data_IF_973440475214
#
_entry.id   IF_973440475214
#
_cell.length_a   1.000
_cell.length_b   1.000
_cell.length_c   1.000
_cell.angle_alpha   90.00
_cell.angle_beta   90.00
_cell.angle_gamma   90.00
#
_symmetry.space_group_name_H-M   'P 1'
#
loop_
_entity.id
_entity.type
_entity.pdbx_description
1 polymer ?
#
# COMPACT_ATOMS: atom_id res chain seq x y z
N UNK A 1 -7.44 -15.94 0.01
CA UNK A 1 -7.16 -14.50 -0.66
C UNK A 1 -7.15 -13.82 0.95
N UNK A 2 -5.76 -13.02 0.70
CA UNK A 2 -5.73 -11.78 1.59
C UNK A 2 -6.35 -10.28 0.70
N UNK A 3 -7.17 -9.73 1.35
CA UNK A 3 -7.44 -8.60 1.23
C UNK A 3 -6.71 -7.37 1.99
N UNK A 4 -7.12 -5.78 1.65
CA UNK A 4 -6.33 -4.77 2.23
C UNK A 4 -7.03 -3.90 1.99
N UNK A 5 -7.10 -2.88 2.75
CA UNK A 5 -6.71 -1.52 3.10
C UNK A 5 -5.88 -0.31 3.78
N UNK A 6 -5.74 0.92 3.08
CA UNK A 6 -4.66 1.44 3.66
C UNK A 6 -5.32 2.83 4.14
N UNK A 7 -4.95 3.33 5.50
CA UNK A 7 -5.40 4.86 6.02
C UNK A 7 -4.37 5.44 6.28
N UNK A 8 -4.24 6.67 5.35
CA UNK A 8 -2.96 7.63 5.84
C UNK A 8 -4.11 8.61 6.26
N UNK A 9 -3.10 8.91 7.85
CA UNK A 9 -3.52 10.10 8.58
C UNK A 9 -2.25 11.12 8.52
N UNK A 10 -3.19 12.37 7.90
CA UNK A 10 -2.03 13.22 7.35
C UNK A 10 -1.68 14.04 8.16
N UNK A 11 -0.18 14.35 8.90
CA UNK A 11 0.40 15.30 9.53
C UNK A 11 0.41 17.09 9.38
N UNK A 12 -0.28 17.44 9.46
CA UNK A 12 -0.43 18.98 8.61
C UNK A 12 1.00 19.46 9.11
N UNK A 13 0.89 19.69 9.99
CA UNK A 13 2.20 20.16 10.55
C UNK A 13 3.83 19.82 10.22
N UNK A 14 3.99 18.17 9.63
CA UNK A 14 5.01 17.90 9.32
C UNK A 14 5.67 17.70 10.58
N UNK A 15 5.36 17.98 11.98
CA UNK A 15 6.70 17.49 13.12
C UNK A 15 6.48 15.77 13.63
N UNK A 16 7.36 15.30 13.74
CA UNK A 16 7.67 14.08 13.83
C UNK A 16 7.18 13.39 15.23
N UNK A 17 7.07 14.40 16.01
CA UNK A 17 6.29 14.38 17.52
C UNK A 17 4.67 14.42 17.29
N UNK A 18 4.42 15.22 15.92
CA UNK A 18 3.11 15.12 16.14
C UNK A 18 2.41 13.31 15.37
N UNK A 19 3.28 13.25 14.66
CA UNK A 19 2.90 11.53 14.14
C UNK A 19 2.88 10.76 15.16
N UNK A 20 3.65 10.76 15.98
CA UNK A 20 4.37 9.64 16.94
C UNK A 20 3.13 9.68 17.85
N UNK A 21 3.03 10.91 18.45
CA UNK A 21 1.52 11.47 19.34
C UNK A 21 0.37 10.20 18.43
N UNK A 22 0.14 10.71 17.25
CA UNK A 22 -0.92 9.81 16.48
C UNK A 22 -0.88 8.61 16.83
N UNK A 23 0.58 7.61 16.32
CA UNK A 23 1.07 6.74 16.30
C UNK A 23 0.49 5.87 17.94
N UNK A 24 0.62 6.46 18.43
CA UNK A 24 0.31 6.09 20.58
C UNK A 24 -0.87 5.71 20.54
N UNK A 25 -1.87 7.16 19.97
CA UNK A 25 -3.20 6.86 19.97
C UNK A 25 -3.60 5.97 19.89
N UNK A 26 -3.22 5.79 18.31
CA UNK A 26 -4.21 4.63 17.78
C UNK A 26 -3.38 3.32 18.12
N UNK A 27 -2.31 3.12 18.37
CA UNK A 27 -1.79 1.97 19.13
C UNK A 27 -2.76 1.28 20.23
N UNK A 28 -3.25 2.46 21.23
CA UNK A 28 -3.84 2.18 22.09
C UNK A 28 -5.22 1.95 21.98
N UNK A 29 -5.71 2.59 20.89
CA UNK A 29 -7.05 2.28 20.31
C UNK A 29 -7.01 0.98 19.67
N UNK A 30 -5.79 -0.15 19.12
CA UNK A 30 -5.69 -1.58 18.44
C UNK A 30 -5.88 -1.95 20.19
N UNK A 31 -4.96 -1.57 20.90
CA UNK A 31 -4.87 -2.76 22.02
C UNK A 31 -6.67 -2.45 23.12
N UNK A 32 -6.98 -1.58 22.86
CA UNK A 32 -7.98 -1.17 23.82
C UNK A 32 -9.62 -2.21 23.17
N UNK A 33 -9.06 -1.89 21.48
CA UNK A 33 -10.62 -2.49 21.04
C UNK A 33 -10.40 -3.35 21.14
N UNK A 34 -9.53 -4.48 20.75
CA UNK A 34 -9.12 -6.00 20.11
C UNK A 34 -8.02 -6.71 21.77
N UNK A 35 -9.08 -6.75 22.53
CA UNK A 35 -8.36 -7.45 23.60
C UNK A 35 -7.42 -9.06 23.38
N UNK A 36 -7.77 -9.45 22.28
CA UNK A 36 -6.94 -10.47 21.92
C UNK A 36 -5.62 -10.51 21.24
N UNK A 37 -5.70 -9.47 20.48
CA UNK A 37 -4.72 -8.43 19.73
C UNK A 37 -2.90 -8.87 20.31
N UNK A 38 -2.64 -9.82 19.52
CA UNK A 38 -0.86 -9.90 19.84
C UNK A 38 -0.32 -8.96 19.28
N UNK A 39 0.54 -8.35 19.62
CA UNK A 39 1.77 -7.46 18.76
C UNK A 39 2.99 -8.68 18.91
N UNK A 40 2.87 -8.65 17.16
CA UNK A 40 4.28 -9.10 16.34
C UNK A 40 5.74 -8.58 17.21
N UNK A 41 6.68 -9.46 16.95
CA UNK A 41 7.52 -8.66 18.22
C UNK A 41 8.61 -8.50 16.47
N UNK A 42 8.71 -8.50 15.13
CA UNK A 42 9.12 -8.36 14.32
C UNK A 42 8.62 -7.23 13.36
N UNK A 43 9.43 -5.91 13.66
CA UNK A 43 8.78 -4.67 13.10
C UNK A 43 8.95 -4.43 11.32
N UNK A 44 8.02 -3.82 11.06
CA UNK A 44 7.93 -4.13 9.56
C UNK A 44 8.58 -2.59 9.10
N UNK A 45 9.13 -2.74 7.69
CA UNK A 45 9.68 -1.42 7.18
C UNK A 45 8.96 -1.22 5.53
N UNK A 46 9.01 0.42 5.15
CA UNK A 46 8.81 0.98 4.13
C UNK A 46 9.83 1.82 3.50
N UNK A 47 10.21 1.35 2.32
CA UNK A 47 10.78 2.39 1.47
C UNK A 47 10.17 2.60 0.21
N UNK A 48 9.54 3.73 0.38
CA UNK A 48 9.06 4.47 -1.03
C UNK A 48 9.74 5.21 -1.76
N UNK A 49 9.78 5.31 -2.99
CA UNK A 49 10.63 6.16 -3.92
C UNK A 49 9.90 6.65 -5.22
N UNK A 50 9.58 8.09 -5.15
CA UNK A 50 8.21 8.06 -6.54
C UNK A 50 9.24 9.05 -7.77
N UNK A 51 9.36 9.19 -9.06
CA UNK A 51 9.73 9.29 -10.37
C UNK A 51 8.29 9.96 -10.58
N UNK A 52 8.46 11.04 -11.27
CA UNK A 52 7.42 11.96 -12.62
C UNK A 52 8.37 12.10 -14.06
N UNK A 53 7.67 11.75 -14.72
CA UNK A 53 8.43 12.09 -16.28
C UNK A 53 8.44 13.91 -16.14
N UNK A 54 9.28 14.13 -17.23
CA UNK A 54 9.56 15.88 -17.67
C UNK A 54 8.19 16.10 -18.35
N UNK A 55 7.95 17.47 -18.23
CA UNK A 55 7.12 18.15 -19.06
C UNK A 55 8.23 18.43 -20.83
N UNK A 56 7.60 17.67 -21.48
CA UNK A 56 8.26 17.69 -22.83
C UNK A 56 8.59 18.96 -23.20
N UNK A 57 10.00 19.70 -24.01
CA UNK A 57 10.11 20.87 -24.15
C UNK A 57 9.14 21.21 -24.89
N UNK A 58 8.37 22.34 -25.20
CA UNK A 58 7.41 22.60 -26.58
C UNK A 58 5.68 22.17 -25.93
N UNK A 59 5.84 21.56 -24.97
CA UNK A 59 4.33 21.21 -24.90
C UNK A 59 3.53 22.31 -24.57
N UNK A 60 1.81 22.63 -25.05
CA UNK A 60 1.72 23.44 -24.98
C UNK A 60 0.02 22.31 -24.47
N UNK A 61 -0.19 23.58 -23.30
CA UNK A 61 -1.55 22.87 -22.78
C UNK A 61 -3.10 22.59 -23.99
N UNK A 62 -4.02 21.80 -23.69
CA UNK A 62 -4.65 21.63 -24.78
C UNK A 62 -5.60 22.73 -23.94
N UNK A 63 -6.13 23.57 -25.02
CA UNK A 63 -7.63 24.60 -23.79
C UNK A 63 -8.62 23.71 -23.70
N UNK A 64 -9.24 23.37 -22.78
CA UNK A 64 -10.51 22.47 -22.73
C UNK A 64 -11.54 23.64 -22.61
N UNK A 65 -13.03 22.86 -22.63
CA UNK A 65 -14.23 23.82 -23.27
C UNK A 65 -14.11 24.96 -22.47
N UNK A 66 -13.92 25.40 -21.48
CA UNK A 66 -13.58 26.32 -20.16
C UNK A 66 -12.96 27.30 -20.83
N UNK A 67 -12.28 27.01 -21.73
CA UNK A 67 -10.79 28.32 -22.20
C UNK A 67 -9.64 28.14 -21.12
N UNK A 68 -9.67 26.94 -20.36
CA UNK A 68 -8.51 26.86 -19.39
C UNK A 68 -7.82 25.94 -19.56
N UNK A 69 -5.86 26.40 -19.54
CA UNK A 69 -4.95 25.05 -20.01
C UNK A 69 -5.31 23.68 -19.45
N UNK A 70 -5.68 22.21 -19.78
CA UNK A 70 -5.44 21.71 -18.97
C UNK A 70 -3.94 21.26 -18.76
N UNK A 71 -3.94 20.56 -17.39
CA UNK A 71 -2.92 20.19 -16.59
C UNK A 71 -1.96 19.36 -17.42
N UNK A 72 -0.78 18.85 -17.23
CA UNK A 72 0.08 17.63 -18.27
C UNK A 72 0.05 16.83 -16.95
N UNK A 73 -0.55 16.14 -17.74
CA UNK A 73 -0.74 14.47 -17.20
C UNK A 73 0.51 13.93 -16.92
N UNK A 74 0.68 13.58 -15.86
CA UNK A 74 2.19 12.70 -15.54
C UNK A 74 2.29 11.18 -15.34
N UNK A 75 3.02 10.80 -16.36
CA UNK A 75 2.97 9.30 -15.93
C UNK A 75 4.29 9.35 -14.53
N UNK A 76 4.23 8.13 -13.74
CA UNK A 76 4.60 7.95 -12.54
C UNK A 76 5.41 6.51 -12.49
N UNK A 77 6.44 6.28 -11.97
CA UNK A 77 7.45 5.35 -11.81
C UNK A 77 7.99 5.12 -10.16
N UNK A 78 7.07 4.09 -9.26
CA UNK A 78 7.31 3.93 -8.36
C UNK A 78 8.23 2.83 -7.86
N UNK A 79 9.33 3.13 -6.78
CA UNK A 79 9.84 1.85 -6.09
C UNK A 79 9.69 1.73 -4.71
N UNK A 80 8.69 0.26 -4.76
CA UNK A 80 7.92 0.14 -3.40
C UNK A 80 8.89 -1.01 -2.70
N UNK A 81 9.56 -0.79 -2.03
CA UNK A 81 9.95 -1.96 -1.04
C UNK A 81 9.18 -1.91 0.55
N UNK A 82 8.49 -3.09 0.85
CA UNK A 82 7.46 -3.42 1.94
C UNK A 82 8.13 -4.73 2.58
N UNK A 83 8.51 -4.75 3.66
CA UNK A 83 9.23 -6.09 4.34
C UNK A 83 7.96 -7.16 4.50
N UNK A 84 6.82 -6.83 5.23
CA UNK A 84 5.75 -7.38 5.16
C UNK A 84 5.23 -7.68 3.96
N UNK A 85 5.05 -7.62 2.64
CA UNK A 85 5.09 -8.02 1.65
C UNK A 85 6.33 -9.27 0.74
N UNK A 86 7.18 -8.61 0.86
CA UNK A 86 8.63 -9.40 0.44
C UNK A 86 9.61 -8.59 0.97
N UNK A 87 10.93 -9.79 2.12
CA UNK A 87 11.62 -9.15 3.31
C UNK A 87 13.05 -8.30 1.85
N UNK A 88 12.78 -9.35 0.52
CA UNK A 88 14.06 -8.85 -0.39
C UNK A 88 13.55 -8.77 -1.86
N UNK A 89 12.52 -7.96 -1.94
CA UNK A 89 12.29 -7.25 -3.23
C UNK A 89 12.11 -6.09 -3.13
N UNK A 90 12.11 -5.25 -4.06
CA UNK A 90 11.57 -4.09 -4.55
C UNK A 90 10.58 -4.20 -5.64
N UNK A 91 9.28 -3.43 -5.59
CA UNK A 91 8.59 -3.73 -6.54
C UNK A 91 8.40 -2.49 -7.54
N UNK A 92 8.31 -2.46 -8.74
CA UNK A 92 8.80 -1.14 -9.49
C UNK A 92 7.12 -1.31 -10.21
N UNK A 93 6.49 -0.25 -9.83
CA UNK A 93 5.31 -0.05 -10.99
C UNK A 93 5.30 1.18 -11.34
N UNK A 94 5.36 1.01 -12.76
CA UNK A 94 4.81 2.25 -13.54
C UNK A 94 3.86 2.27 -14.03
N UNK A 95 2.87 3.37 -13.72
CA UNK A 95 1.45 4.41 -14.44
C UNK A 95 2.18 5.09 -15.55
N UNK A 96 2.35 4.67 -16.52
CA UNK A 96 1.71 5.34 -17.55
C UNK A 96 0.26 5.93 -18.17
N UNK A 97 0.68 7.31 -18.62
CA UNK A 97 -0.15 8.09 -18.92
C UNK A 97 -1.83 6.87 -19.69
N UNK A 98 -1.23 6.20 -20.76
CA UNK A 98 -2.12 5.91 -21.86
C UNK A 98 -2.12 4.78 -22.05
N UNK A 99 -1.30 3.98 -21.33
CA UNK A 99 -1.07 2.73 -21.22
C UNK A 99 -1.30 1.60 -20.27
N UNK A 100 -1.17 0.51 -20.34
CA UNK A 100 -1.38 -0.55 -19.50
C UNK A 100 -0.54 0.20 -18.11
N UNK A 101 -1.06 -0.26 -17.04
CA UNK A 101 -0.24 -0.19 -16.16
C UNK A 101 0.90 -1.50 -15.61
N UNK A 102 2.07 -1.07 -15.19
CA UNK A 102 3.11 -2.51 -15.28
C UNK A 102 3.82 -2.68 -13.92
N UNK A 103 3.63 -3.74 -12.53
CA UNK A 103 4.28 -4.16 -11.96
C UNK A 103 5.50 -5.38 -12.45
N UNK A 104 7.12 -4.80 -12.12
CA UNK A 104 7.67 -6.00 -11.94
C UNK A 104 8.28 -5.89 -10.39
N UNK A 105 9.83 -7.19 -10.23
CA UNK A 105 10.00 -7.13 -9.03
C UNK A 105 11.39 -7.26 -9.62
N UNK A 106 12.15 -6.16 -8.55
CA UNK A 106 13.85 -6.04 -8.56
C UNK A 106 13.92 -7.00 -7.08
N UNK A 107 15.61 -7.27 -7.20
CA UNK A 107 15.75 -7.69 -5.79
C UNK A 107 16.30 -6.19 -4.87
N UNK A 108 15.86 -6.50 -3.74
CA UNK A 108 16.12 -4.86 -2.81
C UNK A 108 17.82 -4.68 -2.66
N UNK A 109 18.67 -5.24 -2.89
CA UNK A 109 20.06 -4.87 -3.55
C UNK A 109 20.36 -3.89 -4.21
N UNK A 110 19.28 -4.05 -5.71
CA UNK A 110 19.54 -3.33 -6.73
C UNK A 110 18.61 -2.25 -6.64
N UNK A 111 17.54 -2.20 -5.57
CA UNK A 111 16.94 -0.65 -5.30
C UNK A 111 17.60 0.82 -5.89
N UNK A 112 18.65 0.84 -5.05
CA UNK A 112 19.43 2.36 -4.95
C UNK A 112 20.32 2.72 -6.45
N UNK A 113 20.43 1.64 -6.91
CA UNK A 113 21.58 1.44 -8.41
C UNK A 113 20.11 1.89 -9.31
N UNK A 114 19.38 0.92 -9.39
CA UNK A 114 18.08 1.38 -10.00
C UNK A 114 17.30 2.83 -9.75
N UNK A 115 17.09 3.17 -8.90
CA UNK A 115 16.93 4.95 -8.48
C UNK A 115 17.95 5.59 -8.84
N UNK A 116 19.16 5.34 -8.90
CA UNK A 116 20.32 6.32 -9.52
C UNK A 116 20.29 6.34 -10.49
N UNK A 117 20.14 5.32 -11.42
CA UNK A 117 19.98 5.44 -13.00
C UNK A 117 19.01 6.39 -13.12
N UNK A 118 17.86 6.07 -12.84
CA UNK A 118 16.81 7.51 -13.26
C UNK A 118 16.94 8.30 -12.78
N UNK A 119 17.41 8.88 -11.28
CA UNK A 119 17.77 10.03 -11.02
C UNK A 119 18.93 10.57 -11.50
N UNK A 120 20.31 10.30 -12.33
CA UNK A 120 21.11 10.53 -12.74
C UNK A 120 21.74 10.61 -14.02
N UNK A 121 21.28 9.53 -14.88
CA UNK A 121 21.05 8.61 -16.40
C UNK A 121 19.89 9.36 -17.02
N UNK A 122 19.12 9.19 -16.33
CA UNK A 122 17.44 9.50 -16.68
C UNK A 122 17.18 10.66 -16.89
N UNK A 123 17.57 11.46 -16.01
CA UNK A 123 17.23 12.58 -15.15
C UNK A 123 16.73 14.41 -16.53
N UNK A 124 16.87 13.80 -17.65
CA UNK A 124 16.00 14.37 -18.74
C UNK A 124 14.73 13.86 -18.46
N UNK A 125 14.24 12.78 -18.03
CA UNK A 125 12.86 11.69 -18.35
C UNK A 125 12.60 11.97 -17.20
N UNK A 126 12.86 11.88 -16.21
CA UNK A 126 12.71 11.57 -14.90
C UNK A 126 12.77 12.72 -13.52
N UNK A 127 12.11 13.20 -12.97
CA UNK A 127 11.86 13.68 -11.73
C UNK A 127 11.68 12.70 -10.14
N UNK A 128 12.95 12.93 -9.40
CA UNK A 128 12.70 12.34 -8.04
C UNK A 128 11.47 13.24 -7.28
N UNK A 129 10.32 12.80 -7.06
CA UNK A 129 8.71 13.20 -6.18
C UNK A 129 9.54 13.34 -4.87
N UNK A 130 9.47 12.20 -4.51
CA UNK A 130 9.14 11.44 -2.93
C UNK A 130 9.74 10.14 -2.43
N UNK A 131 10.16 10.70 -1.16
CA UNK A 131 11.27 9.58 -0.71
C UNK A 131 10.41 9.27 0.57
N UNK A 132 9.85 7.99 0.86
CA UNK A 132 8.88 7.96 1.84
C UNK A 132 10.02 6.71 2.27
N UNK A 133 9.37 6.99 3.85
CA UNK A 133 10.26 5.84 4.60
C UNK A 133 9.19 5.57 6.01
N UNK A 134 9.07 4.10 6.46
CA UNK A 134 8.79 3.60 7.77
C UNK A 134 10.15 2.76 7.97
N UNK A 135 10.74 3.10 9.51
CA UNK A 135 11.81 2.32 10.06
C UNK A 135 11.43 1.28 10.73
N UNK A 136 10.46 1.53 11.38
CA UNK A 136 10.36 0.32 12.59
C UNK A 136 8.60 0.58 12.78
N UNK A 137 8.16 -0.11 11.79
CA UNK A 137 6.43 -0.22 11.51
C UNK A 137 6.09 -1.58 12.93
N UNK A 138 4.86 -1.28 13.87
CA UNK A 138 4.58 -2.13 14.75
C UNK A 138 3.57 -2.62 13.98
N UNK A 139 2.98 -4.43 13.66
CA UNK A 139 2.32 -5.24 13.83
C UNK A 139 1.24 -5.77 14.62
N UNK A 140 -0.16 -6.41 14.72
CA UNK A 140 -0.69 -6.49 15.59
C UNK A 140 -1.61 -7.50 14.50
N UNK A 141 -1.82 -8.60 15.23
CA UNK A 141 -2.87 -9.83 14.49
C UNK A 141 -4.12 -10.05 15.53
N UNK A 142 -5.13 -9.92 15.58
CA UNK A 142 -5.92 -10.11 16.47
C UNK A 142 -7.35 -10.30 15.41
N UNK A 143 -8.49 -11.68 15.98
CA UNK A 143 -9.13 -12.42 14.80
C UNK A 143 -8.78 -12.37 13.52
N UNK A 144 -9.57 -11.73 12.64
CA UNK A 144 -9.93 -11.54 11.32
C UNK A 144 -8.58 -10.83 10.91
N UNK A 145 -8.05 -9.81 11.68
CA UNK A 145 -7.44 -8.91 11.34
C UNK A 145 -6.03 -8.60 11.41
N UNK A 146 -5.37 -8.41 10.55
CA UNK A 146 -3.46 -8.14 10.90
C UNK A 146 -3.72 -6.58 10.55
N UNK A 147 -3.01 -5.58 11.43
CA UNK A 147 -2.88 -4.32 11.91
C UNK A 147 -1.61 -3.78 11.39
N UNK A 148 -1.31 -3.26 10.59
CA UNK A 148 0.33 -2.72 10.40
C UNK A 148 0.11 -0.99 10.86
N UNK A 149 0.76 -0.62 11.40
CA UNK A 149 0.82 0.86 11.72
C UNK A 149 2.52 1.76 12.15
N UNK A 150 2.76 2.39 11.49
CA UNK A 150 3.81 3.11 11.15
C UNK A 150 3.85 4.47 10.76
N UNK A 151 4.88 5.43 11.89
CA UNK A 151 4.98 6.76 10.99
C UNK A 151 5.43 6.95 10.04
N UNK A 152 5.51 7.82 8.96
CA UNK A 152 6.12 7.88 7.64
C UNK A 152 6.85 9.33 7.80
N UNK A 153 7.96 8.46 7.12
CA UNK A 153 9.18 10.24 7.58
C UNK A 153 9.39 10.39 5.83
N UNK A 154 9.73 11.31 5.06
CA UNK A 154 10.06 12.39 4.48
C UNK A 154 11.22 12.74 4.15
N UNK A 155 12.06 12.30 3.27
CA UNK A 155 13.33 12.57 3.53
C UNK A 155 13.84 13.29 2.24
N UNK A 156 14.77 14.34 1.51
CA UNK A 156 15.12 14.89 0.58
C UNK A 156 16.63 14.27 0.48
N UNK A 157 16.70 14.26 -0.76
CA UNK A 157 18.03 13.08 -1.51
C UNK A 157 18.54 14.25 -2.20
N UNK A 158 19.86 14.92 -1.50
CA UNK A 158 20.98 15.91 -2.31
C UNK A 158 22.05 16.12 -1.48
N UNK A 159 22.84 17.36 -1.71
CA UNK A 159 24.21 17.79 -1.04
C UNK A 159 23.46 18.45 -0.26
N UNK A 160 22.44 18.76 0.04
CA UNK A 160 21.31 19.84 1.20
C UNK A 160 20.24 18.84 1.76
N UNK A 161 20.74 17.27 2.40
CA UNK A 161 19.83 17.06 3.16
C UNK A 161 18.99 17.61 4.35
N UNK A 162 18.21 18.65 3.76
CA UNK A 162 17.46 18.99 5.13
C UNK A 162 16.85 18.00 6.22
N UNK A 163 16.18 18.93 7.20
CA UNK A 163 15.68 17.67 8.50
C UNK A 163 14.42 17.03 7.77
N UNK A 164 14.46 15.71 8.39
CA UNK A 164 13.82 14.59 8.36
C UNK A 164 12.20 15.45 8.75
N UNK A 165 11.03 15.04 7.66
CA UNK A 165 9.55 15.78 8.16
C UNK A 165 8.67 14.64 8.14
N UNK A 166 8.07 14.65 8.71
CA UNK A 166 6.83 13.41 9.34
C UNK A 166 5.69 13.69 8.31
N UNK A 167 5.19 13.30 7.51
CA UNK A 167 4.12 13.60 6.38
C UNK A 167 2.94 13.03 7.12
N UNK A 168 3.11 12.05 8.20
CA UNK A 168 1.58 11.10 8.55
C UNK A 168 1.76 10.16 9.01
N UNK A 169 0.86 9.41 9.17
CA UNK A 169 0.92 7.87 9.71
C UNK A 169 -0.31 7.23 8.81
N UNK A 170 0.86 5.46 8.58
CA UNK A 170 -0.01 4.89 7.66
C UNK A 170 -0.35 3.15 8.81
N UNK A 171 -1.83 3.40 8.11
CA UNK A 171 -2.35 2.30 8.90
C UNK A 171 -2.87 1.37 7.75
N UNK A 172 -2.14 -0.12 7.45
CA UNK A 172 -2.28 -0.69 6.74
C UNK A 172 -3.32 -2.29 7.33
N UNK A 173 -4.82 -2.29 7.34
CA UNK A 173 -5.46 -3.86 7.57
C UNK A 173 -5.90 -4.42 6.50
N UNK A 174 -5.36 -5.38 7.35
CA UNK A 174 -5.62 -6.80 6.09
C UNK A 174 -6.77 -7.80 6.68
N UNK A 175 -7.49 -8.46 6.11
CA UNK A 175 -8.36 -9.32 6.70
C UNK A 175 -7.38 -11.06 5.26
N UNK A 176 -8.18 -12.39 6.13
CA UNK A 176 -8.03 -13.42 5.47
C UNK A 176 -9.54 -13.92 4.71
N UNK A 177 -9.94 -13.67 3.47
CA UNK A 177 -11.03 -14.12 2.91
C UNK A 177 -11.28 -15.72 2.27
N UNK A 178 -12.17 -16.63 2.80
CA UNK A 178 -12.03 -17.74 2.35
C UNK A 178 -11.52 -19.12 3.65
N UNK A 179 -11.46 -18.49 5.15
CA UNK A 179 -11.20 -19.70 5.76
C UNK A 179 -12.34 -20.08 6.50
N UNK A 180 -12.94 -21.06 5.76
CA UNK A 180 -13.74 -21.64 6.14
C UNK A 180 -13.03 -23.19 6.60
N UNK A 181 -12.55 -23.26 7.43
CA UNK A 181 -12.31 -24.70 7.83
C UNK A 181 -11.67 -25.86 7.04
N UNK A 182 -10.51 -25.66 7.00
CA UNK A 182 -9.44 -26.96 6.58
C UNK A 182 -9.14 -27.44 7.77
N UNK A 183 -9.95 -27.88 9.12
CA UNK A 183 -10.17 -29.09 9.65
C UNK A 183 -11.19 -30.05 9.45
N UNK A 184 -11.34 -30.79 8.55
CA UNK A 184 -11.59 -31.84 8.99
C UNK A 184 -12.11 -32.70 7.70
N UNK A 185 -11.59 -33.17 6.61
CA UNK A 185 -11.92 -34.01 5.44
C UNK A 185 -9.92 -34.82 6.14
N UNK A 186 -10.13 -35.70 7.11
CA UNK A 186 -9.53 -36.63 7.25
C UNK A 186 -10.12 -37.83 6.93
N UNK A 187 -10.12 -38.56 5.65
CA UNK A 187 -10.50 -39.89 5.49
C UNK A 187 -11.87 -40.00 4.66
N UNK A 188 -11.54 -40.77 2.97
CA UNK A 188 -12.04 -41.66 2.84
C UNK A 188 -11.32 -41.79 1.36
N UNK A 189 -10.32 -43.62 1.37
CA UNK A 189 -9.60 -43.41 -0.07
C UNK A 189 -10.57 -44.49 -0.13
N UNK A 190 -10.81 -44.15 -1.74
CA UNK A 190 -11.36 -44.60 -2.51
C UNK A 190 -11.33 -44.59 -3.88
N UNK A 191 -10.49 -45.24 -5.14
CA UNK A 191 -10.36 -45.30 -6.48
C UNK A 191 -11.51 -45.39 -6.94
N UNK A 192 -12.09 -44.35 -7.68
CA UNK A 192 -12.65 -44.61 -8.79
C UNK A 192 -12.67 -44.04 -10.14
N UNK A 193 -11.66 -44.32 -10.98
CA UNK A 193 -11.70 -44.09 -12.14
C UNK A 193 -12.71 -44.08 -13.14
N UNK A 194 -12.87 -43.08 -13.82
CA UNK A 194 -13.57 -42.73 -15.10
C UNK A 194 -14.40 -42.00 -15.32
N UNK A 195 -14.83 -40.84 -16.23
CA UNK A 195 -15.63 -40.09 -17.10
C UNK A 195 -16.04 -38.45 -16.21
N UNK A 196 -15.20 -37.55 -17.00
CA UNK A 196 -16.51 -37.08 -17.77
C UNK A 196 -16.98 -36.28 -17.55
N UNK A 197 -17.38 -35.31 -17.16
CA UNK A 197 -18.25 -33.80 -17.10
C UNK A 197 -17.20 -32.79 -16.67
N UNK A 198 -16.79 -31.64 -17.63
CA UNK A 198 -16.14 -30.25 -16.97
C UNK A 198 -17.30 -29.51 -16.68
N UNK A 199 -17.67 -29.80 -15.11
CA UNK A 199 -18.50 -28.64 -14.91
C UNK A 199 -18.01 -27.54 -14.26
N UNK A 200 -18.19 -26.75 -14.92
CA UNK A 200 -17.81 -25.01 -14.68
C UNK A 200 -17.90 -24.90 -13.07
N UNK A 201 -16.86 -24.88 -12.47
CA UNK A 201 -16.99 -25.03 -11.22
C UNK A 201 -17.33 -23.06 -10.76
N UNK A 202 -18.59 -23.00 -10.53
CA UNK A 202 -19.05 -21.65 -10.09
C UNK A 202 -17.80 -20.97 -9.28
N UNK A 203 -17.36 -20.20 -10.21
CA UNK A 203 -16.19 -19.43 -8.94
C UNK A 203 -16.82 -18.52 -8.03
N UNK A 204 -16.23 -19.60 -6.58
CA UNK A 204 -16.35 -18.89 -5.52
C UNK A 204 -16.49 -17.50 -5.53
N UNK A 205 -17.74 -16.94 -5.59
CA UNK A 205 -17.96 -15.50 -5.32
C UNK A 205 -17.52 -14.52 -4.41
N UNK A 206 -15.95 -14.64 -4.52
CA UNK A 206 -15.19 -13.84 -2.81
C UNK A 206 -15.65 -12.72 -2.53
N UNK A 207 -16.51 -13.05 -1.43
CA UNK A 207 -17.05 -11.65 -0.94
C UNK A 207 -16.25 -10.47 -0.26
N UNK A 208 -16.15 -9.73 -1.67
CA UNK A 208 -14.97 -8.32 -1.58
C UNK A 208 -15.44 -7.69 -0.44
N UNK A 209 -16.78 -7.34 -0.30
CA UNK A 209 -17.94 -6.53 0.27
C UNK A 209 -17.75 -6.70 1.55
N UNK A 210 -17.44 -8.01 1.82
CA UNK A 210 -17.93 -8.36 3.50
C UNK A 210 -16.33 -7.92 4.03
N UNK A 211 -15.60 -8.20 2.86
CA UNK A 211 -14.27 -7.85 3.50
C UNK A 211 -13.55 -6.57 3.77
N UNK A 212 -14.22 -5.61 2.92
CA UNK A 212 -14.21 -4.60 2.77
C UNK A 212 -14.80 -3.42 4.00
N UNK A 213 -16.22 -4.27 4.26
CA UNK A 213 -16.81 -3.82 5.57
C UNK A 213 -15.85 -4.41 6.58
N UNK A 214 -15.62 -5.77 6.96
CA UNK A 214 -14.02 -5.81 8.26
C UNK A 214 -13.29 -5.14 8.39
N UNK A 215 -12.55 -4.41 6.98
CA UNK A 215 -11.78 -3.19 7.12
C UNK A 215 -12.00 -2.12 7.66
N UNK A 216 -13.32 -1.60 6.96
CA UNK A 216 -13.75 -0.46 7.93
C UNK A 216 -14.29 -0.34 8.91
N UNK A 217 -14.87 -1.44 9.15
CA UNK A 217 -15.53 -1.36 10.54
C UNK A 217 -14.13 -1.53 11.61
N UNK A 218 -12.96 -2.22 11.40
CA UNK A 218 -11.76 -2.58 12.32
C UNK A 218 -10.98 -0.94 12.41
N UNK A 219 -11.17 -0.21 11.35
CA UNK A 219 -10.71 1.07 11.10
C UNK A 219 -11.79 1.83 12.36
N UNK A 220 -12.48 1.59 11.93
CA UNK A 220 -14.03 2.36 12.74
C UNK A 220 -13.68 2.25 14.33
N UNK A 221 -13.32 1.27 14.39
CA UNK A 221 -13.31 0.63 15.91
C UNK A 221 -11.74 1.34 16.74
N UNK A 222 -10.83 1.12 15.86
CA UNK A 222 -9.65 1.74 16.56
C UNK A 222 -9.68 3.27 16.43
N UNK A 223 -10.24 3.77 15.50
CA UNK A 223 -10.40 5.37 15.94
C UNK A 223 -10.96 5.91 16.49
N UNK A 224 -12.18 4.74 17.31
CA UNK A 224 -13.15 5.77 18.52
C UNK A 224 -12.30 5.89 19.39
N UNK A 225 -13.28 6.85 19.39
CA UNK A 225 -13.19 8.18 20.86
C UNK A 225 -11.67 8.77 20.97
N UNK A 226 -11.06 8.77 19.94
CA UNK A 226 -9.63 9.21 19.77
C UNK A 226 -9.90 10.12 18.90
N UNK A 227 -8.63 11.12 19.84
CA UNK A 227 -8.41 12.34 18.70
C UNK A 227 -7.24 12.49 17.98
N UNK A 228 -7.61 12.71 16.46
CA UNK A 228 -6.60 13.20 15.51
C UNK A 228 -6.93 14.46 14.92
N UNK A 229 -7.21 15.46 15.91
CA UNK A 229 -6.94 16.44 15.99
C UNK A 229 -7.34 17.01 14.00
N UNK A 230 -6.73 17.82 13.50
CA UNK A 230 -6.66 18.49 11.96
C UNK A 230 -6.55 17.46 10.96
N UNK A 231 -5.67 16.33 11.15
CA UNK A 231 -5.52 15.42 10.30
C UNK A 231 -7.11 14.94 9.34
N UNK A 232 -6.58 15.18 8.41
CA UNK A 232 -7.30 14.72 7.42
C UNK A 232 -7.33 12.71 7.09
N UNK A 233 -7.96 11.89 7.08
CA UNK A 233 -8.14 10.65 6.95
C UNK A 233 -8.13 10.13 5.38
N UNK A 234 -7.14 9.87 4.54
CA UNK A 234 -7.37 9.70 3.23
C UNK A 234 -7.48 7.23 3.43
N UNK A 235 -8.23 6.85 2.52
CA UNK A 235 -8.48 5.75 2.60
C UNK A 235 -8.30 5.57 1.35
N UNK A 236 -7.19 4.06 1.21
CA UNK A 236 -7.46 3.86 -0.50
C UNK A 236 -7.28 2.07 0.23
N UNK A 237 -8.52 1.55 -0.81
CA UNK A 237 -9.25 0.26 -0.87
C UNK A 237 -8.22 -0.83 -1.49
N UNK A 238 -7.51 -2.14 -1.31
CA UNK A 238 -6.90 -3.04 -2.38
C UNK A 238 -7.76 -3.14 -3.52
N UNK A 239 -7.64 -3.12 -4.74
CA UNK A 239 -8.45 -3.51 -5.95
C UNK A 239 -9.37 -4.92 -6.18
N UNK A 240 -10.16 -4.94 -6.75
CA UNK A 240 -10.65 -6.84 -6.48
C UNK A 240 -9.57 -7.49 -7.47
N UNK A 241 -9.72 -8.64 -6.85
CA UNK A 241 -8.45 -9.70 -8.03
C UNK A 241 -9.57 -10.84 -7.63
N UNK A 242 -10.32 -10.89 -9.54
CA UNK A 242 -10.65 -11.99 -9.19
C UNK A 242 -10.08 -13.65 -9.74
N UNK A 243 -9.13 -13.45 -10.07
CA UNK A 243 -7.83 -14.44 -9.80
C UNK A 243 -7.38 -14.99 -8.71
N UNK A 244 -7.40 -15.93 -7.64
CA UNK A 244 -7.08 -16.71 -6.68
C UNK A 244 -5.66 -16.61 -6.66
N UNK A 245 -4.20 -16.13 -7.76
CA UNK A 245 -3.20 -16.18 -7.93
C UNK A 245 -2.63 -15.51 -6.94
N UNK A 246 -1.78 -15.56 -6.08
CA UNK A 246 -1.14 -14.57 -5.12
C UNK A 246 -0.04 -13.78 -6.27
N UNK A 247 0.12 -14.02 -6.88
CA UNK A 247 0.98 -12.92 -7.61
C UNK A 247 -0.22 -11.44 -8.08
N UNK A 248 -1.22 -11.57 -8.13
CA UNK A 248 -2.35 -10.59 -8.85
C UNK A 248 -2.16 -10.08 -7.40
N UNK A 249 -2.95 -10.69 -5.88
CA UNK A 249 -2.99 -10.04 -4.88
C UNK A 249 -1.79 -9.25 -4.66
N UNK A 250 -0.74 -9.84 -4.29
CA UNK A 250 0.90 -8.70 -4.63
C UNK A 250 0.87 -7.53 -4.94
N UNK A 251 0.58 -7.53 -6.57
CA UNK A 251 0.19 -6.47 -7.69
C UNK A 251 -0.49 -5.70 -6.78
N UNK A 252 -2.30 -6.01 -6.77
CA UNK A 252 -3.25 -5.36 -6.16
C UNK A 252 -2.67 -4.20 -5.01
N UNK A 253 -2.25 -5.38 -3.70
CA UNK A 253 -1.49 -4.60 -2.50
C UNK A 253 -0.08 -3.42 -3.10
N UNK A 254 0.34 -3.86 -3.83
CA UNK A 254 1.58 -2.98 -4.29
C UNK A 254 0.84 -1.56 -5.29
N UNK A 255 -0.21 -1.93 -5.94
CA UNK A 255 -1.13 -0.67 -6.38
C UNK A 255 -1.66 0.13 -5.24
N UNK A 256 -2.19 -0.38 -4.65
CA UNK A 256 -2.98 0.26 -3.22
C UNK A 256 -1.89 1.32 -2.05
N UNK A 257 -0.81 0.55 -2.18
CA UNK A 257 0.82 1.04 -1.59
C UNK A 257 1.09 2.69 -2.14
N UNK A 258 1.40 2.24 -3.55
CA UNK A 258 1.95 3.23 -4.32
C UNK A 258 1.02 4.54 -4.35
N UNK A 259 -0.37 4.16 -4.52
CA UNK A 259 -1.67 5.34 -5.14
C UNK A 259 -1.67 6.25 -3.50
N UNK A 260 -1.58 5.28 -2.38
CA UNK A 260 -1.65 5.86 -1.25
C UNK A 260 -0.39 6.62 -0.30
N UNK A 261 0.73 6.30 -1.22
CA UNK A 261 1.67 6.97 -0.72
C UNK A 261 1.75 8.29 -2.02
N UNK A 262 1.07 7.91 -2.97
CA UNK A 262 1.40 9.40 -4.06
C UNK A 262 0.39 10.38 -3.33
N UNK A 263 1.41 11.27 -2.76
CA UNK A 263 0.75 12.81 -1.98
C UNK A 263 1.00 13.60 -3.23
N UNK A 264 -0.23 14.42 -3.03
CA UNK A 264 -0.31 15.55 -3.98
C UNK A 264 1.35 16.34 -4.55
N UNK A 265 1.66 16.21 -5.82
CA UNK A 265 2.53 17.48 -5.88
C UNK A 265 2.63 16.80 -7.51
#
# INVERSE_FOLDING_TARGET
MKYSGLYFVSNPSTNIDASLSTVNSLIQGIETSFQNATRKQTPWSLSYRAFRDTIPPGYQPPTGADGKPKPYAHSYQHLLHLSSLSPNRTYVFAQPLAQQESIASIPLRQQDAHASILRYQCSALWTPRQILAVREGTSYSGGLCTIQIGELRATREGPQSGAVLSPGVVVCISTTLGAEDAENHMNSGYDTTENGTAMDVDEEQVDIEYAQTVVRDCWSKIKDGRDLGRSEIREVMMAPVTTGKKSQEQEAMVRMWCDALRMRG
#
